data_IF_969735461822
#
_entry.id   IF_969735461822
#
_cell.length_a   1.000
_cell.length_b   1.000
_cell.length_c   1.000
_cell.angle_alpha   90.00
_cell.angle_beta   90.00
_cell.angle_gamma   90.00
#
_symmetry.space_group_name_H-M   'P 1'
#
loop_
_entity.id
_entity.type
_entity.pdbx_description
1 polymer ?
2 non-polymer ?
3 non-polymer ?
4 non-polymer ?
5 water ?
#
# COMPACT_ATOMS: atom_id res chain seq x y z
N UNK A 4 1.29 -18.21 -7.97
CA UNK A 4 2.30 -18.67 -6.97
C UNK A 4 2.45 -17.90 -5.66
N UNK A 5 1.88 -16.71 -5.63
CA UNK A 5 2.03 -15.81 -4.48
C UNK A 5 0.69 -15.25 -4.03
N UNK A 6 -0.34 -16.09 -4.15
CA UNK A 6 -1.70 -15.69 -3.84
C UNK A 6 -2.18 -16.22 -2.48
N UNK A 7 -2.50 -15.30 -1.58
CA UNK A 7 -2.91 -15.67 -0.24
C UNK A 7 -2.45 -14.78 0.87
N UNK A 8 -2.85 -15.15 2.07
CA UNK A 8 -2.48 -14.48 3.29
C UNK A 8 -1.58 -15.33 4.15
N UNK A 9 -1.37 -16.59 3.76
CA UNK A 9 -0.51 -17.47 4.55
C UNK A 9 0.57 -18.05 3.66
N UNK A 10 1.79 -18.08 4.17
CA UNK A 10 2.89 -18.70 3.44
C UNK A 10 3.36 -19.87 4.27
N UNK A 11 3.04 -21.06 3.78
CA UNK A 11 3.47 -22.29 4.45
C UNK A 11 4.89 -22.61 3.97
N UNK A 12 5.83 -22.79 4.90
CA UNK A 12 7.24 -22.90 4.50
C UNK A 12 8.07 -23.78 5.40
N UNK A 13 9.16 -24.29 4.85
CA UNK A 13 10.22 -25.01 5.59
C UNK A 13 11.53 -24.49 5.03
N UNK A 14 12.40 -23.98 5.90
CA UNK A 14 13.69 -23.43 5.53
C UNK A 14 14.86 -24.30 6.05
N UNK A 15 15.93 -24.36 5.24
CA UNK A 15 17.14 -25.19 5.51
C UNK A 15 18.42 -24.42 5.24
N UNK A 16 19.46 -24.61 6.05
CA UNK A 16 20.84 -24.26 5.62
C UNK A 16 21.19 -25.12 4.43
N UNK A 17 21.88 -24.54 3.47
CA UNK A 17 22.42 -25.27 2.35
C UNK A 17 23.93 -25.36 2.51
N UNK A 18 24.44 -26.58 2.51
CA UNK A 18 25.88 -26.79 2.75
C UNK A 18 26.67 -26.88 1.44
N UNK A 19 26.03 -27.32 0.35
CA UNK A 19 26.66 -27.38 -0.98
C UNK A 19 25.73 -26.90 -2.10
N UNK A 20 26.04 -25.71 -2.66
CA UNK A 20 25.25 -25.12 -3.74
C UNK A 20 25.19 -25.91 -5.07
N UNK A 21 26.27 -26.62 -5.41
CA UNK A 21 26.30 -27.47 -6.60
C UNK A 21 25.26 -28.59 -6.45
N UNK A 22 25.23 -29.23 -5.29
CA UNK A 22 24.26 -30.29 -5.00
C UNK A 22 22.83 -29.73 -5.01
N UNK A 23 22.64 -28.58 -4.36
CA UNK A 23 21.35 -27.90 -4.49
C UNK A 23 20.98 -27.72 -5.96
N UNK A 24 21.90 -27.22 -6.79
CA UNK A 24 21.53 -27.00 -8.18
C UNK A 24 21.12 -28.31 -8.90
N UNK A 25 21.81 -29.40 -8.56
CA UNK A 25 21.51 -30.75 -9.06
C UNK A 25 20.14 -31.19 -8.57
N UNK A 26 19.87 -31.02 -7.27
CA UNK A 26 18.55 -31.26 -6.70
C UNK A 26 17.48 -30.50 -7.50
N UNK A 27 17.71 -29.21 -7.78
CA UNK A 27 16.83 -28.40 -8.65
C UNK A 27 16.59 -29.01 -10.03
N UNK A 28 17.68 -29.40 -10.69
CA UNK A 28 17.64 -30.04 -12.01
C UNK A 28 16.81 -31.35 -11.94
N UNK A 29 17.12 -32.20 -10.96
CA UNK A 29 16.39 -33.46 -10.74
C UNK A 29 14.88 -33.28 -10.59
N UNK A 30 14.45 -32.13 -10.06
CA UNK A 30 13.03 -31.85 -9.90
C UNK A 30 12.43 -31.04 -11.06
N UNK A 31 13.23 -30.80 -12.10
CA UNK A 31 12.85 -29.95 -13.25
C UNK A 31 12.37 -28.54 -12.87
N UNK A 32 12.99 -27.97 -11.83
CA UNK A 32 12.63 -26.61 -11.37
C UNK A 32 12.81 -25.63 -12.50
N UNK A 33 11.88 -24.67 -12.58
CA UNK A 33 11.99 -23.54 -13.52
C UNK A 33 12.35 -22.19 -12.85
N UNK A 34 13.13 -21.35 -13.52
CA UNK A 34 13.53 -20.08 -12.88
C UNK A 34 12.43 -19.03 -12.90
N UNK A 35 12.14 -18.43 -11.75
CA UNK A 35 11.27 -17.25 -11.68
C UNK A 35 12.12 -16.01 -11.76
N UNK A 36 12.94 -15.76 -10.74
CA UNK A 36 13.88 -14.63 -10.77
C UNK A 36 15.21 -15.11 -10.20
N UNK A 37 16.33 -14.71 -10.81
CA UNK A 37 17.65 -15.21 -10.39
C UNK A 37 18.57 -14.09 -9.94
N UNK A 38 19.27 -14.36 -8.84
CA UNK A 38 20.34 -13.54 -8.36
C UNK A 38 19.96 -12.07 -8.14
N UNK A 39 18.80 -11.85 -7.52
CA UNK A 39 18.47 -10.46 -7.12
C UNK A 39 19.05 -10.06 -5.80
N UNK A 40 19.52 -8.80 -5.72
CA UNK A 40 19.91 -8.27 -4.46
C UNK A 40 18.58 -7.73 -3.92
N UNK A 41 18.19 -8.22 -2.76
CA UNK A 41 17.00 -7.67 -2.06
C UNK A 41 17.46 -6.87 -0.84
N UNK A 42 16.97 -5.64 -0.76
CA UNK A 42 17.18 -4.81 0.40
C UNK A 42 15.84 -4.63 1.10
N UNK A 43 15.75 -5.14 2.31
CA UNK A 43 14.51 -5.07 3.12
C UNK A 43 14.67 -4.04 4.23
N UNK A 44 13.87 -2.96 4.17
CA UNK A 44 13.85 -2.00 5.24
C UNK A 44 12.70 -2.39 6.16
N UNK A 45 13.00 -2.69 7.41
CA UNK A 45 11.95 -3.05 8.36
C UNK A 45 11.53 -1.80 9.09
N UNK A 46 10.23 -1.63 9.23
CA UNK A 46 9.66 -0.44 9.89
C UNK A 46 8.97 -0.84 11.18
N UNK A 47 9.03 0.03 12.18
CA UNK A 47 8.22 -0.25 13.34
C UNK A 47 7.96 1.08 14.09
N UNK A 48 7.06 0.99 15.07
CA UNK A 48 6.72 2.19 15.84
C UNK A 48 7.81 2.44 16.89
N UNK A 49 7.77 3.61 17.54
CA UNK A 49 8.86 3.98 18.42
C UNK A 49 9.12 3.00 19.56
N UNK A 50 8.06 2.42 20.09
CA UNK A 50 8.20 1.45 21.17
C UNK A 50 8.14 0.02 20.66
N UNK A 51 8.64 -0.21 19.44
CA UNK A 51 8.63 -1.57 18.84
C UNK A 51 7.24 -2.23 18.89
N UNK A 52 6.18 -1.43 18.70
CA UNK A 52 4.81 -1.95 18.81
C UNK A 52 4.48 -3.18 17.97
N UNK A 53 4.99 -3.24 16.73
CA UNK A 53 4.69 -4.36 15.86
C UNK A 53 5.43 -5.63 16.30
N UNK A 54 6.70 -5.47 16.62
CA UNK A 54 7.55 -6.62 17.05
C UNK A 54 6.95 -7.27 18.33
N UNK A 55 6.42 -6.44 19.22
CA UNK A 55 5.75 -6.93 20.45
C UNK A 55 4.46 -7.74 20.16
N UNK A 56 3.95 -7.66 18.92
CA UNK A 56 2.84 -8.44 18.41
C UNK A 56 3.25 -9.57 17.44
N UNK A 57 4.56 -9.82 17.33
CA UNK A 57 5.12 -10.80 16.39
C UNK A 57 4.81 -10.41 14.93
N UNK A 58 4.76 -9.10 14.65
CA UNK A 58 4.51 -8.60 13.32
C UNK A 58 5.76 -7.92 12.78
N UNK A 59 6.12 -8.15 11.52
CA UNK A 59 7.19 -7.43 10.85
C UNK A 59 6.57 -6.69 9.63
N UNK A 60 7.08 -5.52 9.33
CA UNK A 60 6.57 -4.79 8.16
C UNK A 60 7.83 -4.31 7.40
N UNK A 61 7.84 -4.65 6.14
CA UNK A 61 9.03 -4.47 5.28
C UNK A 61 8.67 -3.70 4.02
N UNK A 62 9.58 -2.81 3.62
CA UNK A 62 9.60 -2.28 2.24
C UNK A 62 10.81 -2.93 1.56
N UNK A 63 10.52 -3.70 0.52
CA UNK A 63 11.54 -4.51 -0.14
C UNK A 63 11.82 -3.97 -1.54
N UNK A 64 13.12 -3.80 -1.88
CA UNK A 64 13.49 -3.41 -3.24
C UNK A 64 14.37 -4.53 -3.78
N UNK A 65 14.02 -5.01 -4.98
CA UNK A 65 14.71 -6.17 -5.59
C UNK A 65 15.36 -5.66 -6.87
N UNK A 66 16.68 -5.88 -7.01
CA UNK A 66 17.45 -5.42 -8.17
C UNK A 66 18.28 -6.58 -8.68
N UNK A 67 18.35 -6.76 -10.02
CA UNK A 67 17.88 -5.82 -11.02
C UNK A 67 16.40 -5.97 -11.44
N UNK A 68 15.68 -6.95 -10.89
CA UNK A 68 14.31 -7.23 -11.35
C UNK A 68 13.36 -6.04 -11.23
N UNK A 69 13.72 -5.04 -10.40
CA UNK A 69 12.97 -3.78 -10.29
C UNK A 69 11.69 -3.82 -9.42
N UNK A 70 11.35 -5.00 -8.92
CA UNK A 70 10.14 -5.17 -8.13
C UNK A 70 10.27 -4.41 -6.75
N UNK A 71 9.19 -3.77 -6.31
CA UNK A 71 9.18 -3.16 -4.97
C UNK A 71 7.91 -3.64 -4.30
N UNK A 72 8.07 -4.11 -3.09
CA UNK A 72 6.97 -4.78 -2.34
C UNK A 72 6.85 -4.11 -0.99
N UNK A 73 5.60 -3.94 -0.56
CA UNK A 73 5.26 -3.63 0.82
C UNK A 73 4.70 -4.93 1.43
N UNK A 74 5.36 -5.36 2.50
CA UNK A 74 5.11 -6.67 3.12
C UNK A 74 4.72 -6.55 4.59
N UNK A 75 3.65 -7.27 5.00
CA UNK A 75 3.32 -7.38 6.41
C UNK A 75 3.29 -8.88 6.78
N UNK A 76 4.16 -9.23 7.69
CA UNK A 76 4.31 -10.61 8.14
C UNK A 76 3.78 -10.74 9.58
N UNK A 77 3.09 -11.82 9.87
CA UNK A 77 2.64 -12.07 11.24
C UNK A 77 1.21 -11.58 11.45
N UNK A 78 0.71 -11.67 12.70
CA UNK A 78 1.43 -12.11 13.91
C UNK A 78 1.93 -13.54 13.76
N UNK A 79 3.18 -13.75 14.14
CA UNK A 79 3.82 -15.08 14.05
C UNK A 79 4.39 -15.46 12.71
N UNK A 80 4.69 -16.75 12.56
CA UNK A 80 5.55 -17.21 11.45
C UNK A 80 4.85 -17.70 10.15
N UNK A 81 3.52 -17.64 10.08
CA UNK A 81 2.80 -18.11 8.89
C UNK A 81 2.11 -17.00 8.05
N UNK A 82 1.49 -16.08 8.75
CA UNK A 82 0.77 -14.99 8.14
C UNK A 82 1.75 -14.13 7.34
N UNK A 83 1.40 -13.87 6.08
CA UNK A 83 2.28 -13.07 5.20
C UNK A 83 1.49 -12.49 4.04
N UNK A 84 1.47 -11.16 3.92
CA UNK A 84 0.83 -10.54 2.79
C UNK A 84 1.75 -9.49 2.18
N UNK A 85 1.69 -9.34 0.87
CA UNK A 85 2.50 -8.33 0.17
C UNK A 85 1.68 -7.60 -0.87
N UNK A 86 2.05 -6.35 -1.14
CA UNK A 86 1.40 -5.57 -2.20
C UNK A 86 2.53 -4.98 -3.06
N UNK A 87 2.44 -5.10 -4.38
CA UNK A 87 3.35 -4.33 -5.25
C UNK A 87 3.15 -2.87 -5.07
N UNK A 88 4.25 -2.12 -4.99
CA UNK A 88 4.14 -0.68 -4.91
C UNK A 88 5.04 -0.02 -5.96
N UNK A 89 4.66 1.13 -6.45
CA UNK A 89 5.50 1.78 -7.48
C UNK A 89 6.55 2.73 -6.91
N UNK A 90 6.30 3.27 -5.73
CA UNK A 90 7.15 4.32 -5.20
C UNK A 90 7.42 4.06 -3.73
N UNK A 91 8.61 3.53 -3.44
CA UNK A 91 8.98 3.18 -2.06
C UNK A 91 9.01 4.42 -1.14
N UNK A 92 9.65 5.50 -1.59
CA UNK A 92 9.75 6.65 -0.73
C UNK A 92 8.33 7.17 -0.35
N UNK A 93 7.39 7.10 -1.30
CA UNK A 93 5.99 7.59 -1.06
C UNK A 93 5.33 6.75 0.02
N UNK A 94 5.37 5.43 -0.19
CA UNK A 94 4.81 4.54 0.87
C UNK A 94 5.50 4.68 2.24
N UNK A 95 6.83 4.76 2.25
CA UNK A 95 7.58 5.00 3.48
C UNK A 95 7.15 6.32 4.21
N UNK A 96 6.89 7.38 3.44
CA UNK A 96 6.42 8.69 3.97
C UNK A 96 5.06 8.52 4.62
N UNK A 97 4.18 7.85 3.89
CA UNK A 97 2.82 7.56 4.39
C UNK A 97 2.82 6.71 5.68
N UNK A 98 3.65 5.66 5.66
CA UNK A 98 3.86 4.91 6.90
C UNK A 98 4.46 5.72 8.06
N UNK A 99 5.39 6.63 7.74
CA UNK A 99 5.96 7.52 8.75
C UNK A 99 4.88 8.40 9.40
N UNK A 100 3.96 8.89 8.57
CA UNK A 100 2.81 9.66 9.10
C UNK A 100 2.04 8.86 10.14
N UNK A 101 1.92 7.55 9.91
CA UNK A 101 1.18 6.67 10.83
C UNK A 101 2.00 6.25 12.03
N UNK A 102 3.28 6.63 12.04
CA UNK A 102 4.16 6.37 13.16
C UNK A 102 5.17 5.26 13.01
N UNK A 103 5.25 4.67 11.82
CA UNK A 103 6.24 3.60 11.54
C UNK A 103 7.48 4.16 10.87
N UNK A 104 8.67 3.85 11.41
CA UNK A 104 9.93 4.38 10.92
C UNK A 104 10.98 3.27 10.76
N UNK A 105 11.97 3.47 9.84
CA UNK A 105 12.99 2.42 9.65
C UNK A 105 13.68 2.04 10.94
N UNK A 106 13.79 0.73 11.16
CA UNK A 106 14.27 0.17 12.41
C UNK A 106 15.60 -0.53 12.19
N UNK A 107 15.68 -1.25 11.07
CA UNK A 107 16.90 -1.95 10.66
C UNK A 107 16.70 -2.42 9.22
N UNK A 108 17.79 -2.83 8.59
CA UNK A 108 17.79 -3.28 7.20
C UNK A 108 18.42 -4.66 7.14
N UNK A 109 17.84 -5.53 6.35
CA UNK A 109 18.40 -6.87 6.02
C UNK A 109 18.62 -6.95 4.52
N UNK A 110 19.84 -7.31 4.09
CA UNK A 110 20.14 -7.46 2.66
C UNK A 110 20.47 -8.92 2.35
N UNK A 111 20.06 -9.35 1.18
CA UNK A 111 20.38 -10.71 0.74
C UNK A 111 20.41 -10.79 -0.77
N UNK A 112 21.03 -11.86 -1.28
CA UNK A 112 20.92 -12.25 -2.66
C UNK A 112 19.88 -13.39 -2.67
N UNK A 113 18.89 -13.33 -3.56
CA UNK A 113 17.81 -14.33 -3.61
C UNK A 113 17.53 -14.76 -5.03
N UNK A 114 17.33 -16.06 -5.20
CA UNK A 114 16.81 -16.67 -6.45
C UNK A 114 15.53 -17.42 -6.09
N UNK A 115 14.55 -17.40 -6.98
CA UNK A 115 13.30 -18.12 -6.72
C UNK A 115 13.05 -19.03 -7.90
N UNK A 116 12.77 -20.30 -7.62
CA UNK A 116 12.41 -21.30 -8.63
C UNK A 116 11.01 -21.86 -8.32
N UNK A 117 10.38 -22.39 -9.35
CA UNK A 117 9.11 -23.07 -9.22
C UNK A 117 9.23 -24.58 -9.51
N UNK A 118 8.59 -25.42 -8.70
CA UNK A 118 8.37 -26.83 -9.08
C UNK A 118 6.92 -27.13 -8.76
N UNK A 119 6.13 -27.38 -9.80
CA UNK A 119 4.68 -27.46 -9.65
C UNK A 119 4.14 -26.30 -8.83
N UNK A 120 3.36 -26.62 -7.79
CA UNK A 120 2.74 -25.59 -6.96
C UNK A 120 3.69 -24.97 -5.93
N UNK A 121 4.90 -25.53 -5.81
CA UNK A 121 5.86 -25.04 -4.78
C UNK A 121 6.80 -23.96 -5.32
N UNK A 122 7.20 -23.04 -4.47
CA UNK A 122 8.32 -22.21 -4.83
C UNK A 122 9.51 -22.51 -3.95
N UNK A 123 10.69 -22.51 -4.57
CA UNK A 123 11.94 -22.78 -3.85
C UNK A 123 12.74 -21.49 -3.87
N UNK A 124 13.05 -20.95 -2.69
CA UNK A 124 13.77 -19.71 -2.62
C UNK A 124 15.17 -20.03 -2.10
N UNK A 125 16.20 -19.56 -2.81
CA UNK A 125 17.62 -19.83 -2.43
C UNK A 125 18.26 -18.47 -2.09
N UNK A 126 18.73 -18.32 -0.86
CA UNK A 126 19.19 -17.02 -0.34
C UNK A 126 20.67 -17.11 0.05
N UNK A 127 21.38 -15.99 -0.12
CA UNK A 127 22.71 -15.87 0.48
C UNK A 127 22.77 -14.60 1.34
N UNK A 128 23.20 -14.72 2.59
CA UNK A 128 23.41 -13.56 3.45
C UNK A 128 24.85 -13.54 3.93
N UNK A 129 25.49 -12.36 3.86
CA UNK A 129 26.92 -12.25 4.22
C UNK A 129 27.40 -12.96 5.48
N UNK A 130 26.85 -12.70 6.63
CA UNK A 130 27.58 -13.44 7.73
C UNK A 130 27.27 -14.91 7.85
N UNK A 131 26.08 -15.22 7.26
CA UNK A 131 25.37 -16.39 7.61
C UNK A 131 25.38 -17.57 6.68
N UNK A 132 25.52 -17.31 5.39
CA UNK A 132 25.70 -18.38 4.42
C UNK A 132 24.43 -18.56 3.58
N UNK A 133 24.22 -19.79 3.13
CA UNK A 133 23.21 -20.07 2.11
C UNK A 133 22.00 -20.81 2.74
N UNK A 134 20.81 -20.52 2.25
CA UNK A 134 19.59 -21.11 2.75
C UNK A 134 18.67 -21.47 1.57
N UNK A 135 17.80 -22.45 1.77
CA UNK A 135 16.80 -22.77 0.75
C UNK A 135 15.49 -23.01 1.47
N UNK A 136 14.38 -22.52 0.90
CA UNK A 136 13.06 -22.62 1.56
C UNK A 136 12.09 -23.21 0.55
N UNK A 137 11.32 -24.22 0.96
CA UNK A 137 10.24 -24.76 0.12
C UNK A 137 8.97 -24.13 0.66
N UNK A 138 8.15 -23.52 -0.19
CA UNK A 138 6.97 -22.83 0.31
C UNK A 138 5.77 -22.90 -0.64
N UNK A 139 4.60 -22.68 -0.08
CA UNK A 139 3.41 -22.45 -0.88
C UNK A 139 2.48 -21.47 -0.14
N UNK A 140 1.86 -20.54 -0.90
CA UNK A 140 0.93 -19.60 -0.31
C UNK A 140 -0.52 -20.17 -0.40
N UNK A 141 -1.34 -19.80 0.58
CA UNK A 141 -2.79 -20.10 0.55
C UNK A 141 -3.60 -18.97 1.17
N UNK A 142 -4.87 -18.85 0.76
CA UNK A 142 -5.76 -17.93 1.44
C UNK A 142 -6.63 -18.61 2.47
N UNK A 143 -6.51 -19.93 2.59
CA UNK A 143 -7.45 -20.72 3.37
C UNK A 143 -6.75 -21.38 4.56
N UNK A 144 -7.00 -20.82 5.74
CA UNK A 144 -6.39 -21.25 6.98
C UNK A 144 -6.72 -22.70 7.27
N UNK A 145 -7.88 -23.17 6.79
CA UNK A 145 -8.28 -24.56 7.05
C UNK A 145 -7.25 -25.57 6.48
N UNK A 146 -6.65 -25.20 5.33
CA UNK A 146 -5.60 -26.00 4.62
C UNK A 146 -4.18 -26.05 5.21
N UNK A 147 -3.84 -25.25 6.21
CA UNK A 147 -2.42 -25.14 6.62
C UNK A 147 -1.79 -26.47 7.03
N UNK A 148 -2.62 -27.34 7.62
CA UNK A 148 -2.28 -28.74 7.94
C UNK A 148 -1.78 -29.53 6.75
N UNK A 149 -2.64 -29.59 5.74
CA UNK A 149 -2.41 -30.40 4.55
C UNK A 149 -1.12 -29.84 3.95
N UNK A 150 -1.06 -28.52 3.82
CA UNK A 150 0.05 -27.91 3.06
C UNK A 150 1.39 -28.06 3.75
N UNK A 151 1.43 -27.97 5.08
CA UNK A 151 2.71 -28.14 5.74
C UNK A 151 3.24 -29.56 5.59
N UNK A 152 2.32 -30.54 5.65
CA UNK A 152 2.68 -31.96 5.35
C UNK A 152 3.21 -32.08 3.92
N UNK A 153 2.52 -31.42 2.99
CA UNK A 153 2.93 -31.49 1.57
C UNK A 153 4.31 -30.89 1.36
N UNK A 154 4.60 -29.81 2.10
CA UNK A 154 5.94 -29.18 2.04
C UNK A 154 7.04 -30.12 2.51
N UNK A 155 6.75 -30.80 3.63
CA UNK A 155 7.63 -31.83 4.15
C UNK A 155 7.85 -32.99 3.16
N UNK A 156 6.78 -33.53 2.58
CA UNK A 156 6.94 -34.58 1.54
C UNK A 156 7.84 -34.06 0.39
N UNK A 157 7.62 -32.82 -0.06
CA UNK A 157 8.40 -32.34 -1.18
C UNK A 157 9.81 -32.14 -0.73
N UNK A 158 10.01 -31.60 0.47
CA UNK A 158 11.38 -31.35 0.95
C UNK A 158 12.13 -32.69 1.00
N UNK A 159 11.43 -33.72 1.45
CA UNK A 159 12.02 -35.08 1.57
C UNK A 159 12.41 -35.65 0.20
N UNK A 160 11.50 -35.56 -0.77
CA UNK A 160 11.79 -36.03 -2.13
C UNK A 160 12.89 -35.17 -2.77
N UNK A 161 12.88 -33.88 -2.46
CA UNK A 161 13.88 -32.95 -2.99
C UNK A 161 15.27 -33.31 -2.51
N UNK A 162 15.40 -33.73 -1.25
CA UNK A 162 16.71 -34.00 -0.67
C UNK A 162 17.10 -33.13 0.52
N UNK A 163 16.19 -32.23 0.92
CA UNK A 163 16.47 -31.31 2.03
C UNK A 163 16.09 -32.00 3.33
N UNK A 164 17.05 -32.10 4.24
CA UNK A 164 16.96 -32.98 5.40
C UNK A 164 16.80 -32.23 6.69
N UNK A 165 16.04 -32.83 7.60
CA UNK A 165 15.82 -32.27 8.93
C UNK A 165 17.05 -31.76 9.68
N UNK A 166 18.22 -32.44 9.59
CA UNK A 166 19.42 -31.92 10.28
C UNK A 166 19.82 -30.52 9.86
N UNK A 167 19.35 -30.08 8.70
CA UNK A 167 19.79 -28.78 8.20
C UNK A 167 18.69 -27.78 8.35
N UNK A 168 17.58 -28.20 8.98
CA UNK A 168 16.48 -27.24 9.13
C UNK A 168 16.90 -26.00 9.92
N UNK A 169 16.41 -24.84 9.44
CA UNK A 169 16.56 -23.58 10.18
C UNK A 169 15.21 -22.87 10.29
N UNK A 170 14.50 -23.03 11.43
CA UNK A 170 13.17 -22.43 11.73
C UNK A 170 13.20 -20.90 11.98
N UNK A 171 14.37 -20.35 12.26
CA UNK A 171 14.38 -18.94 12.65
C UNK A 171 14.29 -18.04 11.41
N UNK A 172 13.64 -16.88 11.55
CA UNK A 172 13.65 -15.84 10.52
C UNK A 172 15.02 -15.16 10.40
N UNK A 173 15.22 -14.40 9.31
CA UNK A 173 16.49 -13.69 9.20
C UNK A 173 16.59 -12.65 10.33
N UNK A 174 15.50 -11.97 10.67
CA UNK A 174 15.63 -10.96 11.77
C UNK A 174 16.02 -11.66 13.11
N UNK A 175 15.49 -12.85 13.37
CA UNK A 175 15.88 -13.66 14.55
C UNK A 175 17.36 -14.06 14.45
N UNK A 176 17.78 -14.56 13.28
CA UNK A 176 19.20 -14.95 13.11
C UNK A 176 20.22 -13.82 13.28
N UNK A 177 19.80 -12.60 12.94
CA UNK A 177 20.69 -11.44 12.96
C UNK A 177 20.56 -10.61 14.22
N UNK A 178 19.60 -10.95 15.08
CA UNK A 178 19.47 -10.25 16.34
C UNK A 178 18.76 -8.93 16.25
N UNK A 179 17.76 -8.89 15.36
CA UNK A 179 16.85 -7.71 15.24
C UNK A 179 15.40 -7.98 15.60
N UNK B 4 0.19 16.43 -11.87
CA UNK B 4 -0.89 17.02 -11.02
C UNK B 4 -1.04 16.53 -9.58
N UNK B 5 -0.62 15.32 -9.34
CA UNK B 5 -0.87 14.77 -8.02
C UNK B 5 0.45 14.49 -7.28
N UNK B 6 1.36 15.45 -7.40
CA UNK B 6 2.70 15.33 -6.85
C UNK B 6 2.83 16.24 -5.65
N UNK B 7 3.11 15.63 -4.50
CA UNK B 7 3.38 16.41 -3.31
C UNK B 7 2.87 15.79 -2.03
N UNK B 8 3.31 16.38 -0.93
CA UNK B 8 2.77 15.98 0.36
C UNK B 8 1.80 16.98 0.99
N UNK B 9 1.64 18.13 0.33
CA UNK B 9 0.60 19.09 0.70
C UNK B 9 -0.45 19.15 -0.37
N UNK B 10 -1.72 19.31 0.05
CA UNK B 10 -2.80 19.62 -0.90
C UNK B 10 -3.55 20.85 -0.41
N UNK B 11 -3.52 21.90 -1.22
CA UNK B 11 -4.30 23.08 -0.97
C UNK B 11 -5.64 22.92 -1.68
N UNK B 12 -6.72 23.07 -0.94
CA UNK B 12 -8.06 22.72 -1.49
C UNK B 12 -9.14 23.61 -0.91
N UNK B 13 -10.02 24.07 -1.79
CA UNK B 13 -11.23 24.75 -1.36
C UNK B 13 -12.43 24.02 -1.94
N UNK B 14 -13.38 23.74 -1.06
CA UNK B 14 -14.62 23.07 -1.48
C UNK B 14 -15.81 24.07 -1.47
N UNK B 15 -16.67 23.98 -2.50
CA UNK B 15 -17.86 24.84 -2.59
C UNK B 15 -19.12 24.00 -2.82
N UNK B 16 -20.22 24.38 -2.17
CA UNK B 16 -21.55 23.89 -2.63
C UNK B 16 -21.74 24.49 -4.03
N UNK B 17 -22.26 23.68 -4.97
CA UNK B 17 -22.48 24.17 -6.33
C UNK B 17 -23.97 24.52 -6.52
N UNK B 18 -24.27 25.79 -6.74
CA UNK B 18 -25.66 26.19 -6.89
C UNK B 18 -26.08 26.17 -8.35
N UNK B 19 -25.09 26.26 -9.24
CA UNK B 19 -25.33 26.35 -10.69
C UNK B 19 -24.38 25.45 -11.48
N UNK B 20 -24.74 24.18 -11.61
CA UNK B 20 -23.91 23.23 -12.33
C UNK B 20 -23.70 23.58 -13.81
N UNK B 21 -24.73 24.19 -14.41
CA UNK B 21 -24.61 24.60 -15.82
C UNK B 21 -23.48 25.59 -16.06
N UNK B 22 -23.47 26.70 -15.29
CA UNK B 22 -22.37 27.65 -15.39
C UNK B 22 -21.02 27.00 -15.15
N UNK B 23 -20.92 26.18 -14.11
CA UNK B 23 -19.67 25.46 -13.89
C UNK B 23 -19.21 24.70 -15.14
N UNK B 24 -20.11 23.91 -15.72
CA UNK B 24 -19.72 23.15 -16.89
C UNK B 24 -19.40 23.98 -18.10
N UNK B 25 -20.18 25.06 -18.26
CA UNK B 25 -19.94 26.02 -19.36
C UNK B 25 -18.54 26.61 -19.29
N UNK B 26 -18.09 26.88 -18.06
CA UNK B 26 -16.77 27.45 -17.82
C UNK B 26 -15.65 26.43 -17.99
N UNK B 27 -15.91 25.16 -17.64
CA UNK B 27 -14.96 24.11 -17.96
C UNK B 27 -14.67 24.00 -19.47
N UNK B 28 -15.73 24.17 -20.27
CA UNK B 28 -15.55 24.24 -21.72
C UNK B 28 -14.81 25.51 -22.17
N UNK B 29 -15.26 26.67 -21.68
CA UNK B 29 -14.61 27.97 -22.02
C UNK B 29 -13.08 27.95 -21.77
N UNK B 30 -12.69 27.31 -20.68
CA UNK B 30 -11.30 27.34 -20.23
C UNK B 30 -10.51 26.15 -20.72
N UNK B 31 -11.13 25.36 -21.61
CA UNK B 31 -10.49 24.18 -22.19
C UNK B 31 -9.94 23.18 -21.15
N UNK B 32 -10.73 22.93 -20.11
CA UNK B 32 -10.39 21.86 -19.16
C UNK B 32 -10.18 20.51 -19.83
N UNK B 33 -9.23 19.75 -19.32
CA UNK B 33 -9.08 18.37 -19.76
C UNK B 33 -9.65 17.44 -18.69
N UNK B 34 -10.53 16.56 -19.13
CA UNK B 34 -11.12 15.55 -18.26
C UNK B 34 -10.09 14.49 -17.89
N UNK B 35 -9.76 14.36 -16.60
CA UNK B 35 -8.93 13.25 -16.11
C UNK B 35 -9.79 11.99 -15.90
N UNK B 36 -10.87 12.14 -15.16
CA UNK B 36 -11.88 11.09 -15.01
C UNK B 36 -13.26 11.73 -15.16
N UNK B 37 -14.21 11.01 -15.77
CA UNK B 37 -15.56 11.55 -15.91
C UNK B 37 -16.62 10.66 -15.29
N UNK B 38 -17.49 11.26 -14.47
CA UNK B 38 -18.57 10.52 -13.81
C UNK B 38 -18.20 9.14 -13.30
N UNK B 39 -17.08 9.05 -12.58
CA UNK B 39 -16.78 7.83 -11.90
C UNK B 39 -17.57 7.64 -10.62
N UNK B 40 -17.99 6.41 -10.36
CA UNK B 40 -18.34 6.05 -9.00
C UNK B 40 -17.12 5.86 -8.12
N UNK B 41 -17.09 6.55 -6.97
CA UNK B 41 -15.99 6.43 -5.99
C UNK B 41 -16.49 5.89 -4.70
N UNK B 42 -15.91 4.78 -4.27
CA UNK B 42 -16.23 4.24 -2.97
C UNK B 42 -14.97 4.34 -2.09
N UNK B 43 -15.14 5.07 -0.99
CA UNK B 43 -14.08 5.37 -0.04
C UNK B 43 -14.35 4.64 1.24
N UNK B 44 -13.45 3.72 1.60
CA UNK B 44 -13.51 3.04 2.88
C UNK B 44 -12.55 3.73 3.80
N UNK B 45 -13.08 4.34 4.86
CA UNK B 45 -12.24 4.96 5.89
C UNK B 45 -11.81 3.96 6.93
N UNK B 46 -10.53 3.97 7.28
CA UNK B 46 -10.01 3.03 8.25
C UNK B 46 -9.44 3.73 9.52
N UNK B 47 -9.60 3.13 10.73
CA UNK B 47 -8.98 3.68 11.93
C UNK B 47 -8.79 2.53 12.92
N UNK B 48 -8.01 2.81 13.96
CA UNK B 48 -7.74 1.86 15.03
C UNK B 48 -9.02 1.81 15.88
N UNK B 49 -9.18 0.73 16.63
CA UNK B 49 -10.32 0.70 17.57
C UNK B 49 -10.52 1.97 18.43
N UNK B 50 -9.43 2.52 18.93
CA UNK B 50 -9.44 3.71 19.78
C UNK B 50 -9.54 5.02 19.01
N UNK B 51 -9.77 4.95 17.68
CA UNK B 51 -9.76 6.14 16.81
C UNK B 51 -8.42 6.94 16.89
N UNK B 52 -7.30 6.19 16.96
CA UNK B 52 -5.99 6.78 17.14
C UNK B 52 -5.66 7.83 16.06
N UNK B 53 -6.14 7.60 14.83
CA UNK B 53 -5.81 8.47 13.70
C UNK B 53 -6.67 9.75 13.77
N UNK B 54 -7.99 9.58 14.00
CA UNK B 54 -8.85 10.79 14.14
C UNK B 54 -8.34 11.71 15.25
N UNK B 55 -7.83 11.10 16.35
CA UNK B 55 -7.30 11.89 17.47
C UNK B 55 -6.10 12.73 17.10
N UNK B 56 -5.44 12.33 15.99
CA UNK B 56 -4.37 13.12 15.41
C UNK B 56 -4.80 13.98 14.20
N UNK B 57 -6.11 14.03 13.91
CA UNK B 57 -6.61 14.68 12.73
C UNK B 57 -5.92 14.08 11.48
N UNK B 58 -5.83 12.73 11.49
CA UNK B 58 -5.52 11.93 10.31
C UNK B 58 -6.72 11.15 9.85
N UNK B 59 -6.94 11.12 8.53
CA UNK B 59 -7.93 10.23 7.94
C UNK B 59 -7.15 9.27 7.01
N UNK B 60 -7.62 8.02 6.90
CA UNK B 60 -6.95 7.08 6.01
C UNK B 60 -8.02 6.39 5.21
N UNK B 61 -7.88 6.48 3.89
CA UNK B 61 -8.91 5.99 2.97
C UNK B 61 -8.36 5.02 1.93
N UNK B 62 -9.14 3.98 1.64
CA UNK B 62 -8.86 3.16 0.48
C UNK B 62 -9.97 3.48 -0.53
N UNK B 63 -9.56 4.00 -1.68
CA UNK B 63 -10.53 4.47 -2.67
C UNK B 63 -10.51 3.60 -3.93
N UNK B 64 -11.71 3.27 -4.42
CA UNK B 64 -11.88 2.58 -5.69
C UNK B 64 -12.66 3.50 -6.64
N UNK B 65 -12.14 3.75 -7.83
CA UNK B 65 -12.88 4.61 -8.76
C UNK B 65 -13.21 3.77 -9.99
N UNK B 66 -14.50 3.71 -10.34
CA UNK B 66 -14.92 2.98 -11.53
C UNK B 66 -15.74 3.85 -12.44
N UNK B 67 -15.56 3.73 -13.77
CA UNK B 67 -14.80 2.73 -14.51
C UNK B 67 -13.30 2.98 -14.78
N UNK B 68 -12.69 4.05 -14.24
CA UNK B 68 -11.29 4.35 -14.57
C UNK B 68 -10.34 3.24 -14.10
N UNK B 69 -10.80 2.45 -13.10
CA UNK B 69 -9.99 1.40 -12.51
C UNK B 69 -8.83 1.88 -11.61
N UNK B 70 -8.85 3.17 -11.25
CA UNK B 70 -7.84 3.71 -10.35
C UNK B 70 -8.17 3.24 -8.93
N UNK B 71 -7.16 2.83 -8.17
CA UNK B 71 -7.34 2.46 -6.75
C UNK B 71 -6.23 3.17 -6.00
N UNK B 72 -6.61 3.80 -4.88
CA UNK B 72 -5.71 4.65 -4.12
C UNK B 72 -5.73 4.34 -2.67
N UNK B 73 -4.56 4.40 -2.04
CA UNK B 73 -4.43 4.47 -0.61
C UNK B 73 -4.04 5.90 -0.27
N UNK B 74 -4.84 6.54 0.60
CA UNK B 74 -4.70 7.97 0.85
C UNK B 74 -4.57 8.17 2.37
N UNK B 75 -3.57 8.94 2.77
CA UNK B 75 -3.39 9.37 4.17
C UNK B 75 -3.46 10.89 4.22
N UNK B 76 -4.50 11.42 4.89
CA UNK B 76 -4.65 12.87 5.02
C UNK B 76 -4.23 13.27 6.40
N UNK B 77 -3.52 14.39 6.56
CA UNK B 77 -3.16 14.83 7.90
C UNK B 77 -1.76 14.40 8.22
N UNK B 78 -1.33 14.68 9.46
CA UNK B 78 -2.14 15.21 10.57
C UNK B 78 -2.41 16.69 10.31
N UNK B 79 -3.68 17.06 10.45
CA UNK B 79 -4.07 18.46 10.30
C UNK B 79 -4.12 18.95 8.87
N UNK B 80 -4.38 20.25 8.72
CA UNK B 80 -4.77 20.81 7.47
C UNK B 80 -3.61 20.84 6.49
N UNK B 81 -3.98 20.65 5.23
CA UNK B 81 -3.10 20.77 4.08
C UNK B 81 -2.12 19.63 3.83
N UNK B 82 -2.03 18.66 4.72
CA UNK B 82 -1.17 17.49 4.48
C UNK B 82 -2.01 16.36 3.84
N UNK B 83 -1.47 15.80 2.76
CA UNK B 83 -2.16 14.74 2.06
C UNK B 83 -1.14 14.00 1.18
N UNK B 84 -1.11 12.67 1.30
CA UNK B 84 -0.32 11.84 0.38
C UNK B 84 -1.18 10.69 -0.06
N UNK B 85 -0.97 10.26 -1.30
CA UNK B 85 -1.64 9.05 -1.81
C UNK B 85 -0.65 8.17 -2.62
N UNK B 86 -0.95 6.87 -2.67
CA UNK B 86 -0.19 5.87 -3.45
C UNK B 86 -1.18 5.10 -4.33
N UNK B 87 -0.87 4.84 -5.59
CA UNK B 87 -1.69 3.89 -6.37
C UNK B 87 -1.50 2.54 -5.75
N UNK B 88 -2.55 1.75 -5.75
CA UNK B 88 -2.49 0.36 -5.28
C UNK B 88 -3.19 -0.51 -6.30
N UNK B 89 -2.78 -1.78 -6.36
CA UNK B 89 -3.38 -2.68 -7.34
C UNK B 89 -4.72 -3.21 -6.85
N UNK B 90 -4.83 -3.46 -5.54
CA UNK B 90 -5.95 -4.24 -4.97
C UNK B 90 -6.33 -3.71 -3.59
N UNK B 91 -7.51 -3.08 -3.50
CA UNK B 91 -8.03 -2.57 -2.27
C UNK B 91 -8.13 -3.65 -1.17
N UNK B 92 -8.72 -4.81 -1.50
CA UNK B 92 -8.93 -5.80 -0.44
C UNK B 92 -7.60 -6.29 0.18
N UNK B 93 -6.58 -6.36 -0.67
CA UNK B 93 -5.22 -6.79 -0.20
C UNK B 93 -4.63 -5.77 0.75
N UNK B 94 -4.60 -4.51 0.32
CA UNK B 94 -4.13 -3.47 1.26
C UNK B 94 -4.99 -3.36 2.54
N UNK B 95 -6.31 -3.52 2.40
CA UNK B 95 -7.18 -3.45 3.53
C UNK B 95 -6.83 -4.55 4.57
N UNK B 96 -6.54 -5.74 4.06
CA UNK B 96 -6.14 -6.89 4.93
C UNK B 96 -4.83 -6.59 5.62
N UNK B 97 -3.88 -6.00 4.88
CA UNK B 97 -2.62 -5.65 5.48
C UNK B 97 -2.77 -4.61 6.58
N UNK B 98 -3.56 -3.56 6.32
CA UNK B 98 -3.77 -2.58 7.32
C UNK B 98 -4.54 -3.11 8.56
N UNK B 99 -5.47 -4.05 8.36
CA UNK B 99 -6.18 -4.71 9.48
C UNK B 99 -5.18 -5.44 10.39
N UNK B 100 -4.17 -6.08 9.78
CA UNK B 100 -3.13 -6.69 10.61
C UNK B 100 -2.43 -5.68 11.50
N UNK B 101 -2.22 -4.46 11.00
CA UNK B 101 -1.66 -3.39 11.80
C UNK B 101 -2.62 -2.70 12.80
N UNK B 102 -3.89 -3.09 12.76
CA UNK B 102 -4.86 -2.58 13.72
C UNK B 102 -5.83 -1.56 13.17
N UNK B 103 -5.81 -1.34 11.85
CA UNK B 103 -6.76 -0.34 11.20
C UNK B 103 -7.87 -1.05 10.50
N UNK B 104 -9.13 -0.75 10.93
CA UNK B 104 -10.30 -1.43 10.43
C UNK B 104 -11.32 -0.46 9.86
N UNK B 105 -12.18 -0.94 8.95
CA UNK B 105 -13.18 -0.05 8.34
C UNK B 105 -14.08 0.59 9.40
N UNK B 106 -14.19 1.91 9.29
CA UNK B 106 -14.98 2.69 10.26
C UNK B 106 -16.32 3.10 9.62
N UNK B 107 -16.28 3.43 8.35
CA UNK B 107 -17.48 3.84 7.56
C UNK B 107 -17.02 3.99 6.11
N UNK B 108 -17.98 4.17 5.18
CA UNK B 108 -17.73 4.23 3.77
C UNK B 108 -18.50 5.45 3.29
N UNK B 109 -17.90 6.14 2.36
CA UNK B 109 -18.55 7.22 1.64
C UNK B 109 -18.51 6.89 0.16
N UNK B 110 -19.67 7.08 -0.50
CA UNK B 110 -19.76 6.94 -1.94
C UNK B 110 -20.17 8.26 -2.59
N UNK B 111 -19.68 8.50 -3.79
CA UNK B 111 -20.04 9.69 -4.53
C UNK B 111 -19.82 9.46 -6.03
N UNK B 112 -20.37 10.36 -6.83
CA UNK B 112 -19.99 10.41 -8.23
C UNK B 112 -19.01 11.55 -8.32
N UNK B 113 -17.93 11.34 -9.06
CA UNK B 113 -16.92 12.38 -9.17
C UNK B 113 -16.34 12.41 -10.59
N UNK B 114 -16.19 13.63 -11.09
CA UNK B 114 -15.40 13.96 -12.30
C UNK B 114 -14.22 14.81 -11.88
N UNK B 115 -13.08 14.60 -12.53
CA UNK B 115 -11.87 15.35 -12.18
C UNK B 115 -11.35 15.99 -13.47
N UNK B 116 -11.12 17.30 -13.46
CA UNK B 116 -10.64 18.01 -14.64
C UNK B 116 -9.35 18.74 -14.24
N UNK B 117 -8.54 19.00 -15.25
CA UNK B 117 -7.30 19.76 -15.05
C UNK B 117 -7.44 21.08 -15.79
N UNK B 118 -7.04 22.19 -15.16
CA UNK B 118 -6.94 23.43 -15.90
C UNK B 118 -5.64 24.07 -15.45
N UNK B 119 -4.69 24.08 -16.36
CA UNK B 119 -3.35 24.56 -16.03
C UNK B 119 -2.83 23.74 -14.85
N UNK B 120 -2.41 24.44 -13.80
CA UNK B 120 -1.80 23.76 -12.64
C UNK B 120 -2.84 23.26 -11.61
N UNK B 121 -4.10 23.63 -11.83
CA UNK B 121 -5.17 23.28 -10.90
C UNK B 121 -5.88 21.99 -11.27
N UNK B 122 -6.47 21.35 -10.26
CA UNK B 122 -7.51 20.38 -10.62
C UNK B 122 -8.83 20.78 -10.01
N UNK B 123 -9.93 20.48 -10.71
CA UNK B 123 -11.24 20.79 -10.20
C UNK B 123 -12.04 19.51 -10.23
N UNK B 124 -12.69 19.24 -9.11
CA UNK B 124 -13.42 18.00 -8.95
C UNK B 124 -14.90 18.40 -8.87
N UNK B 125 -15.78 17.67 -9.55
CA UNK B 125 -17.23 17.97 -9.49
C UNK B 125 -17.85 16.72 -8.91
N UNK B 126 -18.46 16.86 -7.73
CA UNK B 126 -18.91 15.73 -6.92
C UNK B 126 -20.44 15.79 -6.74
N UNK B 127 -21.07 14.62 -6.76
CA UNK B 127 -22.46 14.52 -6.33
C UNK B 127 -22.59 13.44 -5.30
N UNK B 128 -23.22 13.78 -4.17
CA UNK B 128 -23.45 12.84 -3.05
C UNK B 128 -24.96 12.77 -2.79
N UNK B 129 -25.50 11.56 -2.93
CA UNK B 129 -26.95 11.32 -2.83
C UNK B 129 -27.64 12.13 -1.75
N UNK B 130 -27.22 12.01 -0.51
CA UNK B 130 -28.03 12.72 0.52
C UNK B 130 -27.84 14.25 0.50
N UNK B 131 -26.72 14.67 -0.09
CA UNK B 131 -26.06 15.91 0.31
C UNK B 131 -26.09 16.94 -0.77
N UNK B 132 -25.87 16.50 -2.00
CA UNK B 132 -25.91 17.40 -3.14
C UNK B 132 -24.64 17.51 -3.96
N UNK B 133 -24.53 18.65 -4.64
CA UNK B 133 -23.43 18.93 -5.56
C UNK B 133 -22.37 19.84 -4.97
N UNK B 134 -21.12 19.42 -5.14
CA UNK B 134 -19.96 20.19 -4.65
C UNK B 134 -18.90 20.28 -5.72
N UNK B 135 -18.01 21.26 -5.57
CA UNK B 135 -16.81 21.27 -6.42
C UNK B 135 -15.60 21.56 -5.54
N UNK B 136 -14.50 20.84 -5.74
CA UNK B 136 -13.22 21.11 -4.99
C UNK B 136 -12.23 21.69 -6.00
N UNK B 137 -11.53 22.77 -5.62
CA UNK B 137 -10.47 23.33 -6.45
C UNK B 137 -9.18 23.12 -5.68
N UNK B 138 -8.19 22.47 -6.28
CA UNK B 138 -7.03 22.01 -5.50
C UNK B 138 -5.76 22.01 -6.28
N UNK B 139 -4.65 22.05 -5.54
CA UNK B 139 -3.35 21.86 -6.13
C UNK B 139 -2.45 21.21 -5.11
N UNK B 140 -1.63 20.26 -5.55
CA UNK B 140 -0.66 19.59 -4.65
C UNK B 140 0.71 20.22 -4.85
N UNK B 141 1.47 20.26 -3.75
CA UNK B 141 2.83 20.74 -3.77
C UNK B 141 3.65 20.05 -2.68
N UNK B 142 4.98 20.09 -2.83
CA UNK B 142 5.88 19.68 -1.74
C UNK B 142 6.43 20.84 -0.95
N UNK B 143 6.09 22.05 -1.38
CA UNK B 143 6.73 23.29 -0.92
C UNK B 143 5.80 24.02 0.07
N UNK B 144 6.14 23.99 1.36
CA UNK B 144 5.25 24.62 2.35
C UNK B 144 5.25 26.15 2.26
N UNK B 145 6.26 26.70 1.57
CA UNK B 145 6.41 28.17 1.56
C UNK B 145 5.42 28.92 0.65
N UNK B 146 4.64 28.19 -0.15
CA UNK B 146 3.71 28.82 -1.13
C UNK B 146 2.23 28.60 -0.80
N UNK B 147 1.94 27.95 0.33
CA UNK B 147 0.59 27.46 0.60
C UNK B 147 -0.43 28.59 0.65
N UNK B 148 -0.05 29.75 1.20
CA UNK B 148 -1.05 30.85 1.28
C UNK B 148 -1.39 31.40 -0.12
N UNK B 149 -0.36 31.59 -0.93
CA UNK B 149 -0.51 32.03 -2.33
C UNK B 149 -1.36 31.05 -3.10
N UNK B 150 -1.08 29.75 -2.90
CA UNK B 150 -1.83 28.76 -3.64
C UNK B 150 -3.28 28.78 -3.25
N UNK B 151 -3.58 28.92 -1.96
CA UNK B 151 -4.97 28.93 -1.55
C UNK B 151 -5.73 30.13 -2.15
N UNK B 152 -5.08 31.30 -2.12
CA UNK B 152 -5.70 32.50 -2.72
C UNK B 152 -5.90 32.33 -4.23
N UNK B 153 -4.93 31.75 -4.92
CA UNK B 153 -5.08 31.43 -6.36
C UNK B 153 -6.26 30.47 -6.56
N UNK B 154 -6.46 29.49 -5.66
CA UNK B 154 -7.62 28.56 -5.80
C UNK B 154 -8.94 29.32 -5.68
N UNK B 155 -9.01 30.27 -4.77
CA UNK B 155 -10.25 31.02 -4.59
C UNK B 155 -10.54 31.85 -5.83
N UNK B 156 -9.52 32.48 -6.41
CA UNK B 156 -9.74 33.27 -7.64
C UNK B 156 -10.28 32.41 -8.75
N UNK B 157 -9.59 31.31 -8.93
CA UNK B 157 -9.88 30.35 -9.97
C UNK B 157 -11.30 29.89 -9.78
N UNK B 158 -11.69 29.51 -8.56
CA UNK B 158 -13.07 29.06 -8.30
C UNK B 158 -14.14 30.10 -8.69
N UNK B 159 -13.88 31.40 -8.40
CA UNK B 159 -14.87 32.47 -8.68
C UNK B 159 -15.20 32.46 -10.19
N UNK B 160 -14.22 32.04 -10.96
CA UNK B 160 -14.22 32.10 -12.42
C UNK B 160 -15.14 31.02 -13.04
N UNK B 161 -15.63 30.13 -12.18
CA UNK B 161 -16.57 29.03 -12.51
C UNK B 161 -17.93 29.30 -11.88
N UNK B 162 -18.08 30.47 -11.28
CA UNK B 162 -19.29 30.85 -10.60
C UNK B 162 -19.42 30.44 -9.14
N UNK B 163 -18.31 30.01 -8.55
CA UNK B 163 -18.28 29.52 -7.19
C UNK B 163 -17.83 30.65 -6.24
N UNK B 164 -18.73 31.11 -5.40
CA UNK B 164 -18.52 32.30 -4.55
C UNK B 164 -18.21 31.93 -3.09
N UNK B 165 -17.51 32.84 -2.39
CA UNK B 165 -17.15 32.61 -0.98
C UNK B 165 -18.32 32.22 -0.07
N UNK B 166 -19.51 32.72 -0.35
CA UNK B 166 -20.65 32.39 0.51
C UNK B 166 -21.15 30.93 0.38
N UNK B 167 -20.65 30.22 -0.62
CA UNK B 167 -21.00 28.80 -0.83
C UNK B 167 -19.80 27.94 -0.46
N UNK B 168 -18.77 28.56 0.12
CA UNK B 168 -17.59 27.79 0.59
C UNK B 168 -18.08 26.81 1.70
N UNK B 169 -17.58 25.58 1.62
CA UNK B 169 -17.93 24.57 2.60
C UNK B 169 -16.68 24.01 3.29
N UNK B 170 -16.36 24.48 4.54
CA UNK B 170 -15.18 23.99 5.28
C UNK B 170 -15.31 22.59 5.83
N UNK B 171 -16.54 22.09 5.95
CA UNK B 171 -16.67 20.72 6.53
C UNK B 171 -16.38 19.62 5.51
N UNK B 172 -15.71 18.57 5.97
CA UNK B 172 -15.46 17.43 5.09
C UNK B 172 -16.68 16.57 4.86
N UNK B 173 -16.62 15.69 3.86
CA UNK B 173 -17.76 14.81 3.67
C UNK B 173 -17.99 13.93 4.90
N UNK B 174 -16.91 13.49 5.56
CA UNK B 174 -17.09 12.67 6.74
C UNK B 174 -17.86 13.47 7.81
N UNK B 175 -17.55 14.76 7.98
CA UNK B 175 -18.28 15.60 8.96
C UNK B 175 -19.75 15.78 8.56
N UNK B 176 -19.96 16.02 7.26
CA UNK B 176 -21.32 16.31 6.74
C UNK B 176 -22.24 15.09 6.86
N UNK B 177 -21.63 13.90 6.82
CA UNK B 177 -22.36 12.64 6.91
C UNK B 177 -22.45 12.05 8.33
N UNK B 178 -21.96 12.81 9.32
CA UNK B 178 -22.06 12.45 10.74
C UNK B 178 -21.03 11.42 11.18
N UNK B 179 -19.95 11.27 10.41
CA UNK B 179 -18.82 10.40 10.80
C UNK B 179 -17.57 11.18 11.27
X LIG C 1 8.71 -13.66 1.78
X LIG C 1 10.00 -13.10 1.22
X LIG C 1 9.02 -14.62 2.91
X LIG C 1 7.77 -12.43 2.26
X LIG C 1 7.07 -11.64 1.30
X LIG C 1 6.32 -12.61 0.41
X LIG C 1 5.58 -11.99 -0.63
X LIG C 1 7.28 -13.54 -0.33
X LIG C 1 7.89 -14.43 0.59
X LIG C 1 6.37 -14.13 -1.40
X LIG C 1 5.64 -15.26 -0.88
X LIG C 1 5.40 -12.96 -1.67
X LIG C 1 5.60 -12.31 -2.99
X LIG C 1 4.63 -11.63 -3.63
X LIG C 1 5.07 -11.14 -4.82
X LIG C 1 6.35 -11.52 -4.95
X LIG C 1 7.41 -11.33 -5.97
X LIG C 1 7.15 -10.63 -7.10
X LIG C 1 8.63 -11.88 -5.73
X LIG C 1 8.88 -12.57 -4.60
X LIG C 1 7.96 -12.79 -3.62
X LIG C 1 6.70 -12.29 -3.74
X LIG D 1 9.38 -16.94 3.08
X LIG E 1 7.62 -16.48 -0.75
X LIG F 1 12.33 -12.97 4.15
X LIG F 1 12.69 -12.58 5.50
X LIG F 1 11.00 -12.44 3.87
X LIG F 1 12.49 -14.44 3.98
X LIG F 1 13.43 -12.27 3.50
X LIG G 1 -8.72 14.08 -2.36
X LIG G 1 -9.90 13.29 -2.89
X LIG G 1 -9.20 15.31 -1.60
X LIG G 1 -7.84 13.09 -1.43
X LIG G 1 -7.04 12.09 -2.03
X LIG G 1 -6.09 12.80 -2.99
X LIG G 1 -5.18 11.96 -3.69
X LIG G 1 -6.88 13.46 -4.12
X LIG G 1 -7.67 14.51 -3.55
X LIG G 1 -5.78 13.77 -5.13
X LIG G 1 -5.20 15.07 -4.92
X LIG G 1 -4.71 12.71 -4.82
X LIG G 1 -4.36 11.79 -5.94
X LIG G 1 -3.14 11.24 -6.13
X LIG G 1 -3.09 10.44 -7.22
X LIG G 1 -4.33 10.45 -7.76
X LIG G 1 -4.98 9.82 -8.94
X LIG G 1 -4.30 8.98 -9.76
X LIG G 1 -6.28 10.10 -9.13
X LIG G 1 -6.99 10.92 -8.32
X LIG G 1 -6.46 11.53 -7.25
X LIG G 1 -5.15 11.34 -6.93
X LIG H 1 -7.28 16.44 -4.93
X LIG I 1 -12.76 13.52 -0.51
X LIG I 1 -13.46 13.34 0.74
X LIG I 1 -12.84 14.92 -0.89
X LIG I 1 -11.34 13.09 -0.40
X LIG I 1 -13.51 12.66 -1.41
#
# INVERSE_FOLDING_TARGET
MSEHFVGKYEVELKFRVMDLTTLHEQLVAQKATAFTLNNHEKDIYLDANGQDLAKQQISMVLREMNPSGIRLWIVKGPGAERCEASNIEDVSKVQSMLATLGYHPAFTIEKQRSIYFVGKFHITVDHLTGLGDFAEIAIMTDDATELDKLKAECRDFANTFGLQVDQQEPRSYRQLLGF
MSEHFVGKYEVELKFRVMDLTTLHEQLVAQKATAFTLNNHEKDIYLDANGQDLAKQQISMVLREMNPSGIRLWIVKGPGAERCEASNIEDVSKVQSMLATLGYHPAFTIEKQRSIYFVGKFHITVDHLTGLGDFAEIAIMTDDATELDKLKAECRDFANTFGLQVDQQEPRSYRQLLGF
CMP P O1P O2P O5' C5' C4' O4' C3' O3' C2' O2' C1' N9 C8 N7 C5 C6 N6 N1 C2 N3 C4
MN MN
MN MN
SO4 S O1 O2 O3 O4
CMP P O1P O2P O5' C5' C4' O4' C3' O3' C2' O2' C1' N9 C8 N7 C5 C6 N6 N1 C2 N3 C4
MN MN
SO4 S O1 O2 O3 O4
#
